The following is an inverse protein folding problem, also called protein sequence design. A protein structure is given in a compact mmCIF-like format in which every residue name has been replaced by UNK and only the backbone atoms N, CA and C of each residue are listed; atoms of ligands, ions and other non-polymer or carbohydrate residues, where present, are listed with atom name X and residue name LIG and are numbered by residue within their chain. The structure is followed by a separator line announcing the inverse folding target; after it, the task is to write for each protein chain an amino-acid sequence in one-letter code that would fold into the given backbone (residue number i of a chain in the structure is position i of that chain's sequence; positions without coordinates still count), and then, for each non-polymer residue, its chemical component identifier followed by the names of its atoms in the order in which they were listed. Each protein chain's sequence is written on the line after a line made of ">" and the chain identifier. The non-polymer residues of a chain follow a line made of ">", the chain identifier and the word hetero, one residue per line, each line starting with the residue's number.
data_IF_123791134438
#
_entry.id   IF_123791134438
#
_cell.length_a   1.000
_cell.length_b   1.000
_cell.length_c   1.000
_cell.angle_alpha   90.00
_cell.angle_beta   90.00
_cell.angle_gamma   90.00
#
_symmetry.space_group_name_H-M   'P 1'
#
loop_
_entity.id
_entity.type
_entity.pdbx_description
1 polymer ?
#
# COMPACT_ATOMS: atom_id res chain seq x y z
N UNK A 1 12.24 5.15 -0.02
CA UNK A 1 12.33 3.88 -0.06
C UNK A 1 12.24 3.59 -1.30
N UNK A 2 12.19 4.53 -2.10
CA UNK A 2 13.05 4.48 -3.63
C UNK A 2 14.02 4.37 -3.48
N UNK A 3 15.22 5.10 -3.09
CA UNK A 3 16.68 5.30 -3.17
C UNK A 3 16.72 3.82 -1.90
N UNK A 4 15.94 2.77 -1.84
CA UNK A 4 16.42 1.45 -0.57
C UNK A 4 17.27 1.79 0.84
N UNK A 5 16.88 3.02 0.86
CA UNK A 5 17.73 3.53 2.50
C UNK A 5 16.37 3.16 3.70
N UNK A 6 15.41 2.22 3.14
CA UNK A 6 14.22 1.95 4.20
C UNK A 6 13.87 0.58 3.54
N UNK A 7 13.94 -0.47 4.51
CA UNK A 7 14.11 -1.87 4.14
C UNK A 7 12.77 -2.67 5.01
N UNK A 8 12.99 -3.91 4.64
CA UNK A 8 11.89 -4.97 5.51
C UNK A 8 12.98 -6.00 6.06
N UNK A 9 12.73 -6.21 7.46
CA UNK A 9 13.79 -7.33 8.16
C UNK A 9 13.09 -8.61 7.94
N UNK A 10 13.89 -9.95 7.55
CA UNK A 10 12.93 -11.14 7.28
C UNK A 10 12.49 -11.55 8.63
N UNK A 11 12.83 -10.55 9.79
CA UNK A 11 11.84 -11.41 11.02
C UNK A 11 10.40 -10.60 11.22
N UNK A 12 9.78 -10.37 10.54
CA UNK A 12 8.51 -9.73 10.22
C UNK A 12 7.35 -10.40 9.46
N UNK A 13 6.51 -10.82 9.19
CA UNK A 13 5.41 -11.12 8.29
C UNK A 13 5.26 -10.67 6.86
N UNK A 14 4.64 -11.36 5.61
CA UNK A 14 4.89 -10.63 4.79
C UNK A 14 3.44 -9.53 4.54
N UNK A 15 3.33 -9.00 3.72
CA UNK A 15 2.35 -8.15 3.43
C UNK A 15 0.51 -9.02 3.35
N UNK A 16 -0.19 -8.46 4.50
CA UNK A 16 -1.41 -9.32 4.81
C UNK A 16 -2.72 -8.06 4.44
N UNK A 17 -2.62 -7.19 4.60
CA UNK A 17 -3.54 -5.90 4.44
C UNK A 17 -5.08 -6.22 3.06
N UNK A 18 -5.67 -6.24 3.06
CA UNK A 18 -6.69 -6.39 2.13
C UNK A 18 -7.07 -5.07 1.76
N UNK A 19 -7.88 -5.25 0.41
CA UNK A 19 -7.81 -3.78 0.02
C UNK A 19 -8.94 -3.44 0.97
N UNK A 20 -10.16 -3.73 1.37
CA UNK A 20 -11.12 -2.25 2.40
C UNK A 20 -9.63 -2.17 3.53
N UNK A 21 -9.24 -2.18 4.21
CA UNK A 21 -7.99 -2.07 5.20
C UNK A 21 -7.20 -1.09 4.75
N UNK A 22 -6.92 -1.27 3.29
CA UNK A 22 -6.05 0.13 2.72
C UNK A 22 -6.39 1.13 2.51
N UNK A 23 -7.71 0.87 2.20
CA UNK A 23 -8.81 1.95 1.55
C UNK A 23 -9.35 2.90 2.83
N UNK A 24 -9.66 1.69 4.05
CA UNK A 24 -10.10 2.91 5.75
C UNK A 24 -8.83 3.53 6.40
N UNK A 25 -7.74 3.09 5.87
CA UNK A 25 -6.29 3.42 6.47
C UNK A 25 -6.31 4.67 5.60
N UNK A 26 -6.91 5.28 4.29
CA UNK A 26 -6.58 6.18 3.59
C UNK A 26 -7.76 6.97 4.18
N UNK A 27 -8.80 6.82 4.35
CA UNK A 27 -9.99 7.31 4.74
C UNK A 27 -9.66 7.90 6.55
N UNK A 28 -8.70 7.68 6.91
CA UNK A 28 -8.39 7.78 8.11
C UNK A 28 -7.27 8.66 8.33
N UNK A 29 -6.11 8.83 7.46
CA UNK A 29 -5.40 9.72 7.12
C UNK A 29 -6.05 10.97 6.38
N UNK A 30 -7.22 10.87 5.52
CA UNK A 30 -7.67 12.10 5.13
C UNK A 30 -8.43 12.54 6.21
N UNK A 31 -9.15 12.24 6.89
CA UNK A 31 -10.08 12.15 8.46
C UNK A 31 -9.08 13.07 9.10
N UNK A 32 -8.07 12.96 9.26
CA UNK A 32 -6.70 13.43 10.20
C UNK A 32 -6.79 12.97 11.46
N UNK A 33 -6.85 11.26 11.49
CA UNK A 33 -7.40 10.38 12.49
C UNK A 33 -5.75 9.84 12.95
N UNK A 34 -5.56 9.75 13.95
CA UNK A 34 -4.01 9.10 14.18
C UNK A 34 -3.61 7.73 13.55
N UNK A 35 -2.86 7.53 12.98
CA UNK A 35 -2.40 6.21 12.36
C UNK A 35 -1.50 5.50 12.66
N UNK A 36 -0.98 5.73 14.40
CA UNK A 36 0.03 5.47 14.90
C UNK A 36 1.22 5.71 14.33
N UNK A 37 2.03 4.91 15.20
CA UNK A 37 3.65 5.17 14.89
C UNK A 37 3.98 4.29 14.32
N UNK A 38 5.45 4.96 13.44
CA UNK A 38 6.59 3.98 12.69
C UNK A 38 7.80 3.73 13.32
N UNK A 39 8.48 2.85 13.46
CA UNK A 39 9.35 2.29 14.18
C UNK A 39 10.34 1.71 13.33
N UNK A 40 11.38 2.41 13.53
CA UNK A 40 12.75 2.45 12.45
C UNK A 40 13.77 1.80 13.27
N UNK A 41 14.53 1.07 12.72
CA UNK A 41 15.55 0.60 13.22
C UNK A 41 16.81 0.69 12.29
N UNK A 42 17.83 1.29 12.79
CA UNK A 42 19.65 1.94 12.11
C UNK A 42 20.09 0.57 12.01
N UNK A 43 20.38 -0.19 10.58
CA UNK A 43 21.15 -1.24 10.53
C UNK A 43 22.65 -1.24 10.58
N UNK A 44 23.09 -1.38 11.40
CA UNK A 44 24.53 -1.43 11.52
C UNK A 44 25.53 -2.49 10.97
N UNK A 45 26.58 -3.03 10.58
CA UNK A 45 27.35 -3.30 10.24
C UNK A 45 27.05 -5.07 10.84
N UNK A 46 26.99 -4.85 11.98
CA UNK A 46 26.72 -6.47 12.70
C UNK A 46 25.29 -6.99 12.45
N UNK A 47 24.27 -5.81 11.98
CA UNK A 47 23.23 -6.29 11.92
C UNK A 47 23.35 -6.99 10.49
N UNK A 48 23.86 -5.99 9.35
CA UNK A 48 24.28 -6.57 8.23
C UNK A 48 24.15 -7.73 7.99
N UNK A 49 25.21 -8.58 8.98
CA UNK A 49 25.88 -9.89 8.68
C UNK A 49 24.59 -10.89 8.97
N UNK A 50 24.10 -10.85 10.04
CA UNK A 50 23.17 -11.60 11.50
C UNK A 50 21.69 -11.58 10.53
N UNK A 51 21.21 -10.81 10.04
CA UNK A 51 19.79 -10.43 9.14
C UNK A 51 19.84 -10.48 7.77
N UNK A 52 18.75 -10.75 6.97
CA UNK A 52 18.41 -10.38 5.87
C UNK A 52 17.68 -9.11 5.92
N UNK A 53 17.31 -9.00 4.56
CA UNK A 53 16.90 -7.40 4.80
C UNK A 53 16.04 -7.46 3.42
N UNK A 54 15.08 -7.39 2.67
CA UNK A 54 14.20 -7.27 1.97
C UNK A 54 13.73 -5.56 1.38
N UNK A 55 13.63 -5.37 -0.04
CA UNK A 55 12.54 -4.09 -0.74
C UNK A 55 11.24 -4.13 -0.42
N UNK A 56 11.11 -3.07 -0.12
CA UNK A 56 9.32 -2.75 -0.75
C UNK A 56 9.69 -3.03 -1.85
N UNK A 57 8.04 -3.69 -1.95
CA UNK A 57 7.17 -4.06 -3.57
C UNK A 57 6.30 -2.56 -4.06
N UNK A 58 6.59 -2.02 -5.30
CA UNK A 58 5.69 -1.70 -6.36
C UNK A 58 4.22 -2.55 -6.77
N UNK A 59 4.42 -3.73 -6.15
CA UNK A 59 3.44 -4.54 -6.78
C UNK A 59 2.67 -5.20 -5.54
N UNK A 60 1.54 -5.65 -4.94
CA UNK A 60 1.24 -6.07 -3.76
C UNK A 60 0.30 -7.35 -4.56
N UNK A 61 1.06 -8.51 -4.50
CA UNK A 61 0.62 -9.38 -4.86
C UNK A 61 -0.07 -10.55 -3.62
N UNK A 62 -1.10 -11.58 -3.74
CA UNK A 62 -1.39 -12.12 -2.23
C UNK A 62 -0.13 -13.15 -2.42
N UNK A 63 0.90 -13.55 -3.06
CA UNK A 63 1.79 -14.67 -2.55
C UNK A 63 3.17 -14.42 -2.97
N UNK A 64 3.38 -12.59 -2.58
CA UNK A 64 4.67 -12.28 -3.09
C UNK A 64 5.99 -12.53 -2.17
N UNK A 65 6.44 -12.76 -3.00
CA UNK A 65 8.35 -13.24 -2.90
C UNK A 65 8.64 -11.61 -2.15
N UNK A 66 9.61 -11.47 -1.62
CA UNK A 66 10.32 -10.42 -0.91
C UNK A 66 11.45 -10.32 -2.25
N UNK A 67 11.81 -9.57 -2.97
CA UNK A 67 12.88 -9.38 -3.57
C UNK A 67 14.04 -9.32 -1.99
N UNK A 68 15.59 -9.65 -1.79
CA UNK A 68 16.46 -9.35 -0.73
C UNK A 68 16.98 -8.59 -1.48
N UNK A 69 17.13 -7.32 -0.29
CA UNK A 69 18.01 -6.06 -0.78
C UNK A 69 19.57 -6.69 0.27
N UNK A 70 20.49 -6.08 0.02
CA UNK A 70 21.90 -5.88 0.75
C UNK A 70 21.43 -4.23 0.97
N UNK A 71 21.75 -3.84 2.49
CA UNK A 71 22.10 -2.78 2.87
C UNK A 71 23.35 -2.08 2.67
N UNK A 72 23.11 -1.44 1.90
CA UNK A 72 24.82 -0.76 0.70
C UNK A 72 24.78 1.00 2.13
N UNK A 73 23.93 1.37 1.95
CA UNK A 73 24.38 3.13 2.62
C UNK A 73 24.94 3.04 4.09
N UNK A 74 25.30 4.43 4.76
CA UNK A 74 25.20 4.57 5.74
C UNK A 74 24.13 4.29 6.90
N UNK A 75 23.04 5.08 6.11
CA UNK A 75 21.62 5.70 6.17
C UNK A 75 20.61 4.60 6.19
N UNK A 76 20.96 3.05 5.83
CA UNK A 76 20.18 2.35 5.45
C UNK A 76 19.17 1.74 7.02
N UNK A 77 17.82 2.33 6.96
CA UNK A 77 16.95 1.60 8.49
C UNK A 77 16.51 0.65 8.16
N UNK A 78 15.66 -0.04 8.61
CA UNK A 78 14.33 -1.39 8.54
C UNK A 78 13.65 -0.79 9.76
N UNK A 79 12.26 -1.57 8.91
CA UNK A 79 10.62 -1.07 9.35
C UNK A 79 10.54 -2.50 10.52
N UNK A 80 10.62 -1.84 12.02
CA UNK A 80 10.26 -2.81 13.46
C UNK A 80 8.70 -2.41 13.35
N UNK A 81 8.42 -1.60 13.09
CA UNK A 81 6.65 -1.08 13.27
C UNK A 81 5.94 -0.56 12.08
N UNK A 82 4.87 -0.73 11.36
CA UNK A 82 4.34 0.38 10.74
C UNK A 82 4.27 -0.49 9.31
N UNK A 83 5.03 -1.48 9.09
CA UNK A 83 5.11 -2.20 7.90
C UNK A 83 4.14 -1.85 7.33
N UNK A 84 2.76 -2.42 7.40
CA UNK A 84 1.80 -2.91 6.78
C UNK A 84 1.35 -1.42 6.16
N UNK A 85 1.13 -0.24 6.89
CA UNK A 85 1.23 1.02 6.47
C UNK A 85 1.85 1.29 5.47
N UNK A 86 3.44 1.44 6.12
CA UNK A 86 4.46 1.22 5.13
C UNK A 86 4.04 1.17 3.76
N UNK A 87 4.10 -0.17 3.69
CA UNK A 87 4.08 -0.56 2.22
C UNK A 87 2.19 -0.47 1.23
N UNK A 88 1.44 0.09 2.49
CA UNK A 88 0.02 0.67 1.72
C UNK A 88 0.07 1.60 1.55
N UNK A 89 1.47 2.41 1.63
CA UNK A 89 1.07 4.35 1.03
C UNK A 89 2.02 3.99 -0.07
N UNK A 90 3.29 2.90 -0.16
CA UNK A 90 3.99 2.96 -1.04
C UNK A 90 3.62 2.08 -2.27
N UNK A 91 2.95 1.35 -2.34
CA UNK A 91 1.28 0.84 -3.11
C UNK A 91 0.95 1.44 -3.95
N UNK A 92 0.43 2.61 -3.19
CA UNK A 92 -0.91 3.49 -3.26
C UNK A 92 -0.08 5.09 -4.06
N UNK A 93 1.27 5.39 -4.12
CA UNK A 93 1.74 6.12 -4.33
C UNK A 93 2.68 5.97 -5.56
N UNK A 94 3.48 4.60 -5.60
CA UNK A 94 4.36 4.37 -6.42
C UNK A 94 4.24 3.23 -7.18
N UNK A 95 3.25 2.58 -6.57
CA UNK A 95 2.62 1.03 -7.07
C UNK A 95 1.62 0.71 -7.70
N UNK A 96 1.26 -0.82 -7.68
CA UNK A 96 -0.03 -1.42 -8.15
C UNK A 96 -0.79 -2.29 -7.18
N UNK A 97 -1.80 -2.98 -6.80
CA UNK A 97 -2.39 -3.98 -6.44
C UNK A 97 -2.94 -4.82 -7.67
N UNK A 98 -2.55 -6.07 -7.59
CA UNK A 98 -2.64 -6.50 -7.93
C UNK A 98 -3.86 -8.41 -7.71
N UNK A 99 -4.86 -8.07 -8.60
CA UNK A 99 -5.31 -9.12 -8.00
C UNK A 99 -5.85 -10.25 -9.07
N UNK A 100 -6.10 -11.57 -8.47
CA UNK A 100 -6.06 -12.30 -9.40
C UNK A 100 -7.52 -12.72 -9.94
N UNK A 101 -8.01 -12.96 -11.38
CA UNK A 101 -9.33 -12.96 -12.00
C UNK A 101 -9.70 -14.36 -11.53
N UNK A 102 -11.23 -13.94 -11.10
CA UNK A 102 -12.13 -15.33 -10.74
C UNK A 102 -12.11 -16.61 -11.45
N UNK A 103 -12.09 -17.79 -10.53
CA UNK A 103 -11.98 -18.72 -11.56
C UNK A 103 -10.81 -19.10 -12.52
N UNK A 104 -9.54 -18.17 -12.71
CA UNK A 104 -8.45 -18.92 -13.01
C UNK A 104 -7.37 -19.30 -12.75
N UNK A 105 -6.92 -20.04 -13.32
CA UNK A 105 -5.42 -20.34 -12.47
C UNK A 105 -4.29 -19.91 -12.18
N UNK A 106 -3.15 -19.91 -11.69
CA UNK A 106 -2.36 -19.20 -10.48
C UNK A 106 -1.09 -18.91 -11.86
N UNK A 107 -1.87 -18.25 -13.29
CA UNK A 107 -0.60 -17.83 -14.30
C UNK A 107 -0.50 -16.80 -14.06
N UNK A 108 0.34 -15.68 -14.21
CA UNK A 108 0.80 -14.45 -14.22
C UNK A 108 -0.33 -13.50 -15.29
N UNK A 109 -1.08 -14.13 -16.38
CA UNK A 109 -1.69 -13.81 -17.22
C UNK A 109 -2.89 -13.24 -16.58
N UNK A 110 -3.23 -13.80 -15.19
CA UNK A 110 -4.57 -13.64 -14.65
C UNK A 110 -4.77 -12.88 -13.95
N UNK A 111 -3.73 -12.05 -13.69
CA UNK A 111 -3.53 -10.80 -12.78
C UNK A 111 -4.01 -10.08 -13.40
N UNK A 112 -4.56 -8.72 -12.60
CA UNK A 112 -4.85 -7.50 -13.27
C UNK A 112 -3.95 -6.37 -12.15
N UNK A 113 -3.52 -5.72 -12.82
CA UNK A 113 -3.73 -4.37 -11.90
C UNK A 113 -4.23 -4.04 -11.51
N UNK A 114 -4.35 -3.08 -10.53
CA UNK A 114 -5.28 -1.79 -10.05
C UNK A 114 -4.59 -0.52 -9.32
N UNK A 115 -5.09 0.38 -9.58
CA UNK A 115 -4.51 1.69 -8.89
C UNK A 115 -5.15 2.18 -7.85
N UNK A 116 -4.64 2.73 -6.87
CA UNK A 116 -5.52 3.35 -5.75
C UNK A 116 -6.28 4.76 -6.29
N UNK A 117 -7.39 4.94 -6.58
CA UNK A 117 -8.19 6.69 -6.57
C UNK A 117 -8.92 6.74 -5.60
N UNK A 118 -9.13 7.92 -5.67
CA UNK A 118 -10.06 8.83 -4.28
C UNK A 118 -11.23 9.53 -5.40
N UNK A 119 -12.09 9.49 -4.59
CA UNK A 119 -13.87 10.52 -5.35
C UNK A 119 -13.84 11.58 -4.76
N UNK A 120 -13.62 12.69 -5.71
CA UNK A 120 -13.31 13.97 -5.58
C UNK A 120 -15.23 13.98 -5.11
N UNK A 121 -16.06 13.10 -5.44
CA UNK A 121 -17.65 14.25 -5.98
C UNK A 121 -18.15 13.11 -4.22
N UNK A 122 -17.21 12.47 -3.81
CA UNK A 122 -17.87 11.66 -2.44
C UNK A 122 -18.50 12.51 -1.34
N UNK A 123 -19.77 12.16 -1.25
CA UNK A 123 -20.33 12.76 -0.17
C UNK A 123 -21.15 11.88 0.85
N UNK A 124 -20.47 11.76 2.18
CA UNK A 124 -21.19 11.14 3.26
C UNK A 124 -22.57 11.30 3.26
N UNK A 125 -23.27 11.17 3.02
CA UNK A 125 -24.84 10.71 3.72
C UNK A 125 -24.79 10.32 5.18
N UNK A 126 -25.69 11.47 5.82
CA UNK A 126 -25.54 10.96 7.51
C UNK A 126 -26.61 10.75 7.95
N UNK A 127 -27.98 9.87 7.05
CA UNK A 127 -28.40 8.82 6.93
C UNK A 127 -28.17 7.36 7.47
N UNK A 128 -26.95 7.27 6.88
CA UNK A 128 -25.99 5.73 6.48
C UNK A 128 -25.23 5.75 7.88
N UNK A 129 -25.93 5.76 9.34
CA UNK A 129 -25.37 5.97 10.53
C UNK A 129 -24.83 4.33 10.53
N UNK A 130 -25.51 3.27 10.08
CA UNK A 130 -25.31 2.01 10.27
C UNK A 130 -24.30 1.62 9.16
N UNK A 131 -23.62 2.57 8.11
CA UNK A 131 -23.17 1.79 7.02
C UNK A 131 -21.51 2.44 7.39
N UNK A 132 -20.74 1.41 7.38
CA UNK A 132 -19.39 1.38 8.03
C UNK A 132 -18.58 2.01 6.79
N UNK A 133 -19.30 3.25 6.25
CA UNK A 133 -18.61 4.23 5.14
C UNK A 133 -17.49 5.37 5.87
N UNK A 134 -16.19 5.10 5.79
CA UNK A 134 -15.97 6.45 6.25
C UNK A 134 -16.14 7.96 5.62
N UNK A 135 -15.14 8.62 5.94
CA UNK A 135 -15.75 10.44 5.48
C UNK A 135 -15.23 10.35 4.07
N UNK A 136 -14.33 9.61 3.46
CA UNK A 136 -13.82 9.88 2.18
C UNK A 136 -13.84 8.50 1.30
N UNK A 137 -13.95 8.50 -0.26
CA UNK A 137 -14.04 7.31 -0.76
C UNK A 137 -13.19 6.99 -1.59
N UNK A 138 -12.47 6.15 -1.02
CA UNK A 138 -10.79 5.04 -1.66
C UNK A 138 -11.02 4.16 -2.59
N UNK A 139 -10.92 3.45 -3.57
CA UNK A 139 -11.35 2.57 -4.43
C UNK A 139 -10.18 2.23 -4.87
N UNK A 140 -9.55 0.73 -5.30
CA UNK A 140 -8.81 -0.04 -6.24
C UNK A 140 -9.64 0.30 -7.52
N UNK A 141 -9.30 0.48 -8.58
CA UNK A 141 -9.80 0.22 -9.80
C UNK A 141 -8.84 0.58 -11.00
N UNK A 142 -9.08 -0.74 -12.07
CA UNK A 142 -8.18 -0.89 -13.49
C UNK A 142 -8.58 0.51 -14.25
N UNK A 143 -6.93 1.01 -14.14
CA UNK A 143 -7.18 2.59 -14.96
C UNK A 143 -7.55 2.27 -16.25
N UNK A 144 -8.02 1.21 -16.62
CA UNK A 144 -8.65 1.32 -17.99
C UNK A 144 -10.23 1.55 -18.30
N UNK A 145 -10.50 1.18 -16.40
CA UNK A 145 -12.46 1.30 -16.64
C UNK A 145 -12.42 2.06 -15.91
N UNK A 146 -11.71 3.61 -15.48
CA UNK A 146 -12.08 4.72 -14.86
C UNK A 146 -13.66 5.20 -15.41
N UNK A 147 -14.75 5.59 -14.56
CA UNK A 147 -15.22 6.10 -15.55
C UNK A 147 -15.64 7.19 -14.38
N UNK A 148 -15.70 8.55 -15.22
CA UNK A 148 -15.82 10.00 -14.75
C UNK A 148 -17.71 10.11 -15.00
N UNK A 149 -18.74 10.42 -13.95
CA UNK A 149 -20.08 10.48 -14.15
C UNK A 149 -20.36 12.01 -13.00
N UNK A 150 -21.93 11.98 -13.10
CA UNK A 150 -21.64 13.20 -12.25
C UNK A 150 -22.10 12.82 -10.73
N UNK A 151 -21.40 11.75 -10.59
CA UNK A 151 -21.80 11.02 -8.75
C UNK A 151 -20.32 11.04 -8.46
N UNK A 152 -19.36 10.78 -9.56
CA UNK A 152 -17.94 9.90 -9.44
C UNK A 152 -16.48 10.83 -10.39
N UNK A 153 -16.35 11.48 -9.64
CA UNK A 153 -14.63 11.92 -10.10
C UNK A 153 -13.11 11.35 -9.28
N UNK A 154 -12.92 10.45 -10.06
CA UNK A 154 -11.46 9.46 -9.30
C UNK A 154 -10.40 10.17 -9.73
N UNK A 155 -9.96 10.67 -9.00
CA UNK A 155 -8.38 10.89 -8.70
C UNK A 155 -7.57 10.18 -8.56
N UNK A 156 -6.45 9.20 -9.06
CA UNK A 156 -5.72 8.91 -9.10
C UNK A 156 -4.51 9.02 -7.74
N UNK A 157 -4.21 8.06 -6.91
CA UNK A 157 -3.10 8.44 -5.65
C UNK A 157 -2.08 8.86 -5.75
N UNK A 158 -1.46 8.26 -7.44
CA UNK A 158 -0.39 8.54 -7.79
C UNK A 158 0.08 10.04 -8.21
N UNK A 159 -1.07 10.88 -8.64
CA UNK A 159 -1.18 12.05 -9.16
C UNK A 159 -0.56 13.00 -8.21
N UNK A 160 -0.80 12.43 -6.72
CA UNK A 160 -0.48 13.34 -6.08
C UNK A 160 1.43 13.67 -5.33
N UNK A 161 2.18 13.02 -6.31
CA UNK A 161 3.59 12.46 -5.36
C UNK A 161 4.26 12.87 -7.00
N UNK A 162 4.03 13.36 -7.74
CA UNK A 162 4.50 13.83 -9.36
C UNK A 162 4.59 15.14 -9.19
#
# INVERSE_FOLDING_TARGET
>A
IEKKEILLPSIQRTFVWDVNKIQNFFDSIFSNYPIGLFLFWKINAGARKKYNFYEFSKEVKKDYSHKKAKPTGRSTVSVLDGQQRLTSLYCAFYGDHSYKLRFKHDLERNYRSRKLYFNLFYVRRYDDEKSNQGEYEFKFRDPTKVIVDRKNLWFPMQDLVD
#
